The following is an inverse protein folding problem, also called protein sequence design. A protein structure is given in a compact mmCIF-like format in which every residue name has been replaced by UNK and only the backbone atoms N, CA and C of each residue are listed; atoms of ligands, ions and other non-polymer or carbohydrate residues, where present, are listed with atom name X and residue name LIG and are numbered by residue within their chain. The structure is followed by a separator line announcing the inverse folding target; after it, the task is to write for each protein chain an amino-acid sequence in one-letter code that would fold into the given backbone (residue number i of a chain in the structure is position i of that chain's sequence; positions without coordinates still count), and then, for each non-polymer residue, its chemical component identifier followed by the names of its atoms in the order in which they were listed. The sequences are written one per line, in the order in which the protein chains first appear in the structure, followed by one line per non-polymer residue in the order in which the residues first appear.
data_IF_144773182789
#
_entry.id   IF_144773182789
#
_cell.length_a   1.000
_cell.length_b   1.000
_cell.length_c   1.000
_cell.angle_alpha   90.00
_cell.angle_beta   90.00
_cell.angle_gamma   90.00
#
_symmetry.space_group_name_H-M   'P 1'
#
loop_
_entity.id
_entity.type
_entity.pdbx_description
1 polymer ?
#
# COMPACT_ATOMS: atom_id res chain seq x y z
N UNK A 1 0.56 -4.36 -8.33
CA UNK A 1 -0.24 -3.60 -9.10
C UNK A 1 -0.42 -2.95 -8.34
N UNK A 2 -0.39 -1.60 -8.67
CA UNK A 2 -0.57 -0.15 -7.99
C UNK A 2 -1.58 0.43 -8.59
N UNK A 3 -3.11 0.74 -8.93
CA UNK A 3 -4.05 0.93 -9.59
C UNK A 3 -4.28 2.84 -9.29
N UNK A 4 -4.46 3.69 -10.18
CA UNK A 4 -4.30 5.29 -10.11
C UNK A 4 -5.18 5.59 -8.73
N UNK A 5 -4.45 6.58 -8.01
CA UNK A 5 -4.72 6.80 -6.83
C UNK A 5 -6.28 7.64 -6.83
N UNK A 6 -7.19 8.15 -8.13
CA UNK A 6 -8.12 8.27 -7.88
C UNK A 6 -9.53 6.74 -8.00
N UNK A 7 -9.16 5.62 -7.36
CA UNK A 7 -9.85 4.46 -7.18
C UNK A 7 -9.97 4.39 -6.01
N UNK A 8 -11.29 4.88 -5.20
CA UNK A 8 -12.03 4.89 -4.38
C UNK A 8 -13.32 4.67 -4.09
N UNK A 9 -13.11 3.51 -3.60
CA UNK A 9 -14.21 2.12 -3.11
C UNK A 9 -15.24 2.68 -1.80
N UNK A 10 -14.42 3.52 -1.12
CA UNK A 10 -15.10 4.36 0.43
C UNK A 10 -16.03 5.58 -0.31
N UNK A 11 -16.24 6.06 -1.61
CA UNK A 11 -16.61 7.26 -1.84
C UNK A 11 -18.33 6.82 -1.20
N UNK A 12 -18.67 8.09 -0.98
CA UNK A 12 -20.41 8.41 -1.27
C UNK A 12 -20.83 8.84 -2.59
N UNK A 13 -20.16 8.43 -3.47
CA UNK A 13 -20.57 9.30 -4.94
C UNK A 13 -20.51 7.65 -5.47
N UNK A 14 -21.83 7.34 -5.85
CA UNK A 14 -22.42 5.77 -6.63
C UNK A 14 -21.46 5.70 -8.27
N UNK A 15 -21.83 6.92 -9.02
CA UNK A 15 -20.90 7.00 -10.35
C UNK A 15 -19.79 6.64 -9.68
N UNK A 16 -18.38 7.35 -8.85
CA UNK A 16 -17.16 6.86 -8.79
C UNK A 16 -16.95 5.69 -7.94
N UNK A 17 -17.73 5.04 -7.33
CA UNK A 17 -17.54 3.58 -6.72
C UNK A 17 -17.68 2.99 -8.28
N UNK A 18 -18.54 3.18 -9.19
CA UNK A 18 -18.82 1.92 -10.25
C UNK A 18 -17.92 2.32 -10.43
N UNK A 19 -17.23 3.30 -11.53
CA UNK A 19 -15.94 3.97 -11.88
C UNK A 19 -14.90 2.66 -11.11
N UNK A 20 -14.68 2.88 -10.50
CA UNK A 20 -13.66 2.14 -9.26
C UNK A 20 -13.81 0.81 -9.62
N UNK A 21 -14.78 -0.12 -9.37
CA UNK A 21 -15.27 -1.72 -9.46
C UNK A 21 -14.68 -1.59 -10.65
N UNK A 22 -15.15 -0.65 -12.04
CA UNK A 22 -14.65 -1.54 -13.05
C UNK A 22 -13.60 -1.12 -13.40
N UNK A 23 -12.52 -0.11 -13.18
CA UNK A 23 -11.21 -0.25 -13.56
C UNK A 23 -10.36 -1.28 -12.56
N UNK A 24 -11.08 -1.32 -10.82
CA UNK A 24 -10.17 -2.47 -10.59
C UNK A 24 -10.59 -4.01 -11.32
N UNK A 25 -11.55 -4.10 -11.62
CA UNK A 25 -12.22 -5.44 -12.14
C UNK A 25 -11.09 -5.65 -14.06
N UNK A 26 -10.62 -4.50 -14.07
CA UNK A 26 -9.34 -4.06 -15.45
C UNK A 26 -8.67 -4.69 -15.23
N UNK A 27 -7.99 -4.24 -14.14
CA UNK A 27 -6.63 -4.98 -13.66
C UNK A 27 -6.98 -6.33 -13.09
N UNK A 28 -7.47 -6.70 -12.42
CA UNK A 28 -7.85 -8.31 -11.97
C UNK A 28 -7.83 -9.00 -13.54
N UNK A 29 -8.48 -8.50 -14.17
CA UNK A 29 -8.51 -9.56 -15.21
C UNK A 29 -6.93 -9.46 -16.24
N UNK A 30 -6.16 -7.97 -16.09
CA UNK A 30 -5.17 -8.33 -16.65
C UNK A 30 -4.20 -8.68 -16.02
N UNK A 31 -4.05 -8.76 -15.21
CA UNK A 31 -3.38 -9.90 -13.97
C UNK A 31 -3.67 -11.54 -14.35
N UNK A 32 -4.69 -11.63 -14.74
CA UNK A 32 -4.92 -13.28 -14.70
C UNK A 32 -4.79 -13.33 -15.90
N UNK A 33 -4.73 -12.62 -17.18
CA UNK A 33 -4.11 -12.88 -18.23
C UNK A 33 -2.66 -12.93 -18.62
N UNK A 34 -2.25 -12.18 -17.66
CA UNK A 34 -0.63 -12.57 -17.70
C UNK A 34 -0.15 -13.64 -16.59
N UNK A 35 -1.42 -14.61 -16.21
CA UNK A 35 -1.17 -16.00 -15.38
C UNK A 35 -0.59 -15.76 -13.95
N UNK A 36 -0.64 -14.39 -13.37
CA UNK A 36 -0.64 -13.90 -12.20
C UNK A 36 -1.36 -14.82 -10.94
N UNK A 37 -0.73 -15.30 -9.73
CA UNK A 37 -1.53 -15.49 -8.87
C UNK A 37 -2.65 -14.60 -8.63
N UNK A 38 -3.84 -15.22 -7.94
CA UNK A 38 -5.22 -14.99 -7.71
C UNK A 38 -5.28 -14.92 -6.22
N UNK A 39 -4.16 -14.49 -5.66
CA UNK A 39 -3.64 -14.64 -4.33
C UNK A 39 -2.84 -13.18 -4.11
N UNK A 40 -2.37 -13.20 -2.83
CA UNK A 40 -1.32 -12.02 -2.07
C UNK A 40 0.08 -11.93 -2.73
N UNK A 41 0.40 -13.10 -3.04
CA UNK A 41 1.72 -13.09 -4.07
C UNK A 41 1.77 -12.19 -4.75
N UNK A 42 0.55 -11.39 -5.87
CA UNK A 42 0.46 -10.89 -6.48
C UNK A 42 -1.10 -9.53 -6.52
N UNK A 43 -0.70 -8.68 -5.14
CA UNK A 43 -1.38 -7.99 -4.73
C UNK A 43 -1.89 -6.50 -5.59
N UNK A 44 -3.05 -6.36 -5.91
CA UNK A 44 -3.58 -5.13 -6.25
C UNK A 44 -3.44 -4.24 -5.01
N UNK A 45 -2.78 -3.12 -4.69
CA UNK A 45 -2.49 -2.14 -3.90
C UNK A 45 -3.44 -0.59 -4.07
N UNK A 46 -3.80 -0.35 -3.55
CA UNK A 46 -4.86 1.04 -3.00
C UNK A 46 -4.87 1.83 -2.21
N UNK A 47 -5.13 3.45 -1.58
CA UNK A 47 -5.45 4.13 -1.02
C UNK A 47 -7.04 3.78 -0.05
N UNK A 48 -7.49 3.84 0.71
CA UNK A 48 -8.39 4.18 1.20
C UNK A 48 -9.41 5.47 0.36
N UNK A 49 -8.48 6.55 0.51
CA UNK A 49 -8.58 7.71 0.09
C UNK A 49 -9.85 8.15 0.18
N UNK A 50 -10.21 8.50 1.82
CA UNK A 50 -11.54 8.95 2.34
C UNK A 50 -11.71 8.99 3.57
N UNK A 51 -11.32 10.04 4.29
CA UNK A 51 -10.93 10.87 5.33
C UNK A 51 -12.42 11.33 6.40
N UNK A 52 -13.63 12.02 5.44
CA UNK A 52 -14.66 12.48 6.10
C UNK A 52 -15.27 11.30 6.66
N UNK A 53 -15.37 11.07 8.17
CA UNK A 53 -16.80 10.71 9.17
C UNK A 53 -16.02 9.76 9.62
N UNK A 54 -17.07 9.13 10.10
CA UNK A 54 -16.45 7.87 11.24
C UNK A 54 -15.66 6.91 10.15
N UNK A 55 -14.95 6.67 11.08
CA UNK A 55 -13.52 5.33 10.57
C UNK A 55 -13.99 4.20 10.11
N UNK A 56 -15.11 3.63 10.65
CA UNK A 56 -15.61 2.38 10.83
C UNK A 56 -16.59 2.20 9.75
N UNK A 57 -17.31 3.33 9.80
CA UNK A 57 -18.68 3.46 8.51
C UNK A 57 -18.02 3.57 7.24
N UNK A 58 -16.76 4.40 7.21
CA UNK A 58 -15.78 4.32 5.89
C UNK A 58 -15.04 3.02 5.70
N UNK A 59 -14.39 2.37 6.59
CA UNK A 59 -14.05 0.71 6.30
C UNK A 59 -15.01 -0.13 6.04
N UNK A 60 -16.23 0.16 6.38
CA UNK A 60 -17.43 -0.63 6.24
C UNK A 60 -18.20 -0.62 4.52
N UNK A 61 -18.37 0.60 4.03
CA UNK A 61 -18.93 1.02 2.70
C UNK A 61 -17.37 0.69 1.97
N UNK A 62 -16.11 0.73 2.20
CA UNK A 62 -14.45 0.51 1.31
C UNK A 62 -14.92 -1.32 1.29
N UNK A 63 -15.27 -2.16 2.27
CA UNK A 63 -15.39 -3.72 2.20
C UNK A 63 -16.30 -4.46 1.69
N UNK A 64 -17.67 -3.59 1.68
CA UNK A 64 -18.87 -3.67 0.97
C UNK A 64 -18.59 -3.24 -0.64
N UNK A 65 -18.15 -2.28 -1.04
CA UNK A 65 -18.22 -2.10 -2.63
C UNK A 65 -16.77 -2.93 -3.42
N UNK A 66 -15.64 -3.30 -1.82
CA UNK A 66 -15.15 -4.76 -2.75
C UNK A 66 -15.76 -5.92 -2.95
N UNK A 67 -16.68 -5.86 -1.98
CA UNK A 67 -17.09 -7.42 -2.39
C UNK A 67 -18.16 -7.20 -3.87
N UNK A 68 -18.23 -6.28 -4.63
CA UNK A 68 -18.87 -6.22 -5.65
C UNK A 68 -17.54 -5.96 -7.12
N UNK A 69 -16.56 -6.35 -6.40
CA UNK A 69 -15.62 -6.20 -7.73
C UNK A 69 -15.70 -7.93 -7.68
N UNK A 70 -15.11 -8.26 -8.76
CA UNK A 70 -14.66 -9.69 -9.25
C UNK A 70 -13.63 -10.29 -8.49
N UNK A 71 -13.72 -11.68 -8.23
CA UNK A 71 -12.92 -12.64 -7.69
C UNK A 71 -11.34 -12.28 -7.87
N UNK A 72 -11.05 -12.35 -9.01
CA UNK A 72 -9.71 -11.35 -9.18
C UNK A 72 -9.27 -10.82 -8.40
N UNK A 73 -9.87 -9.39 -8.06
CA UNK A 73 -9.62 -8.31 -7.46
C UNK A 73 -9.99 -8.57 -5.79
N UNK A 74 -10.96 -9.33 -5.50
CA UNK A 74 -11.24 -9.37 -4.17
C UNK A 74 -10.21 -10.57 -3.15
N UNK A 75 -9.41 -10.93 -3.82
CA UNK A 75 -8.29 -12.77 -3.74
C UNK A 75 -7.08 -11.49 -3.43
N UNK A 76 -6.80 -10.35 -4.00
CA UNK A 76 -5.51 -9.56 -4.48
C UNK A 76 -5.29 -8.86 -3.38
N UNK A 77 -6.84 -7.83 -3.29
CA UNK A 77 -6.58 -6.37 -3.29
C UNK A 77 -5.96 -6.10 -1.10
N UNK A 78 -4.89 -5.23 -1.19
CA UNK A 78 -4.86 -4.73 0.03
C UNK A 78 -4.70 -3.27 0.07
N UNK A 79 -4.03 -2.83 1.05
CA UNK A 79 -4.94 -1.50 1.50
C UNK A 79 -3.27 -0.81 2.00
N UNK A 80 -2.94 0.66 1.84
CA UNK A 80 -2.21 0.89 1.57
C UNK A 80 -1.87 2.26 3.01
N UNK A 81 -1.30 2.30 3.89
CA UNK A 81 -1.44 3.62 4.82
C UNK A 81 -0.69 5.08 4.14
N UNK A 82 -1.53 5.97 4.38
CA UNK A 82 -1.63 6.95 3.57
C UNK A 82 -0.72 8.29 4.35
N UNK A 83 -0.04 9.00 3.30
CA UNK A 83 0.46 10.27 3.92
C UNK A 83 -0.10 11.38 4.30
N UNK A 84 -1.14 11.51 4.40
CA UNK A 84 -2.30 12.64 4.57
C UNK A 84 -3.67 12.05 5.16
N UNK A 85 -4.84 12.65 5.79
CA UNK A 85 -5.72 12.34 6.13
C UNK A 85 -5.75 11.09 7.62
N UNK A 86 -6.02 10.43 7.38
CA UNK A 86 -6.53 9.40 9.06
C UNK A 86 -5.88 8.32 8.84
N UNK A 87 -5.90 7.29 7.68
CA UNK A 87 -5.46 6.23 7.35
C UNK A 87 -3.82 5.71 7.81
N UNK A 88 -3.84 5.68 8.96
CA UNK A 88 -2.44 5.32 9.75
C UNK A 88 -2.30 3.77 9.69
N UNK A 89 -1.23 3.15 9.69
CA UNK A 89 -0.79 1.88 10.03
C UNK A 89 -1.79 1.14 11.00
N UNK A 90 -1.86 2.17 12.17
CA UNK A 90 -2.72 1.49 13.53
C UNK A 90 -4.28 1.53 13.09
N UNK A 91 -4.84 2.77 12.20
CA UNK A 91 -6.18 2.78 11.93
C UNK A 91 -6.44 1.72 10.80
N UNK A 92 -5.88 1.12 10.04
CA UNK A 92 -6.30 0.40 8.83
C UNK A 92 -6.22 -1.23 9.18
N UNK A 93 -4.96 -1.25 10.76
CA UNK A 93 -4.97 -2.68 11.16
C UNK A 93 -6.32 -2.71 12.07
N UNK A 94 -7.17 -1.39 12.46
CA UNK A 94 -7.80 -1.70 13.21
C UNK A 94 -9.46 -2.53 12.91
N UNK A 95 -9.57 -1.36 11.99
CA UNK A 95 -10.97 -1.18 10.90
C UNK A 95 -10.64 -2.67 9.35
N UNK A 96 -9.59 -2.70 9.37
CA UNK A 96 -9.50 -3.60 8.02
C UNK A 96 -9.05 -4.99 8.13
N UNK A 97 -9.94 -6.05 7.75
CA UNK A 97 -8.89 -7.40 7.19
C UNK A 97 -8.33 -8.12 5.98
N UNK A 98 -8.31 -6.86 5.00
CA UNK A 98 -7.52 -7.25 3.93
C UNK A 98 -5.61 -7.00 4.54
N UNK A 99 -4.81 -7.84 3.63
CA UNK A 99 -3.14 -6.68 4.31
C UNK A 99 -3.05 -5.81 4.27
N UNK A 100 -2.31 -5.01 4.70
CA UNK A 100 -1.97 -3.91 4.43
C UNK A 100 -0.05 -3.61 4.55
N UNK A 101 -0.24 -2.93 2.93
CA UNK A 101 1.23 -2.21 2.39
C UNK A 101 1.83 -1.04 3.40
N UNK A 102 3.07 -1.52 4.05
CA UNK A 102 3.68 -0.18 4.54
C UNK A 102 4.04 0.69 4.10
N UNK A 103 3.81 1.47 3.76
CA UNK A 103 4.77 2.96 3.41
C UNK A 103 5.48 3.58 4.21
N UNK A 104 6.77 3.44 4.16
CA UNK A 104 7.94 4.20 5.34
C UNK A 104 7.48 5.87 4.94
N UNK A 105 7.63 6.45 3.92
CA UNK A 105 7.99 7.89 3.82
C UNK A 105 6.06 8.57 4.36
N UNK A 106 5.06 7.53 3.88
CA UNK A 106 3.64 7.99 4.61
C UNK A 106 3.22 7.89 6.02
N UNK A 107 4.03 7.09 6.75
CA UNK A 107 4.15 6.74 7.73
C UNK A 107 4.76 7.92 8.61
N UNK A 108 6.01 8.39 8.66
CA UNK A 108 6.57 9.42 8.40
C UNK A 108 5.46 10.74 7.87
N UNK A 109 4.88 11.05 7.07
CA UNK A 109 3.87 12.47 6.78
C UNK A 109 2.66 12.38 8.13
N UNK A 110 2.51 10.89 8.00
CA UNK A 110 0.95 11.43 9.10
C UNK A 110 1.52 9.72 10.32
N UNK A 111 2.10 10.26 11.14
CA UNK A 111 2.81 9.20 12.48
C UNK A 111 1.27 8.99 12.94
N UNK A 112 1.32 7.86 14.03
CA UNK A 112 0.27 7.65 15.12
C UNK A 112 0.76 6.99 16.08
N UNK A 113 2.12 7.75 16.43
CA UNK A 113 2.52 7.35 17.65
C UNK A 113 2.95 6.28 17.75
N UNK A 114 3.56 4.87 16.32
CA UNK A 114 4.32 3.66 16.60
C UNK A 114 5.64 4.65 15.94
N UNK A 115 6.20 3.81 16.48
CA UNK A 115 7.82 3.88 15.66
C UNK A 115 7.49 2.65 14.18
N UNK A 116 8.65 3.48 13.65
CA UNK A 116 8.92 2.38 12.28
C UNK A 116 8.84 1.36 12.33
N UNK A 117 9.64 0.81 12.94
CA UNK A 117 9.69 -1.01 13.98
C UNK A 117 8.60 -1.37 13.90
N UNK A 118 7.67 -0.65 14.78
CA UNK A 118 6.36 -1.23 15.23
C UNK A 118 5.17 -1.29 14.65
N UNK A 119 5.12 0.01 13.09
CA UNK A 119 3.92 0.01 12.76
C UNK A 119 4.57 -1.01 11.32
N UNK A 120 6.16 -1.27 10.73
CA UNK A 120 6.64 -2.36 10.16
C UNK A 120 6.05 -3.46 10.57
N UNK A 121 6.00 -3.70 12.12
CA UNK A 121 5.45 -5.10 12.42
C UNK A 121 4.31 -5.31 12.33
N UNK A 122 3.66 -4.30 12.28
CA UNK A 122 2.08 -4.34 12.37
C UNK A 122 1.54 -4.66 11.26
N UNK A 123 1.97 -4.10 10.19
CA UNK A 123 1.29 -4.17 8.41
C UNK A 123 1.70 -5.80 8.57
N UNK A 124 3.31 -5.98 8.78
CA UNK A 124 3.64 -7.71 8.33
C UNK A 124 2.60 -8.42 8.47
N UNK A 125 2.40 -8.46 10.06
CA UNK A 125 1.36 -9.34 10.84
C UNK A 125 -0.10 -9.09 9.92
N UNK A 126 -0.63 -8.53 9.33
CA UNK A 126 -1.68 -8.24 8.22
C UNK A 126 -1.31 -9.37 6.93
N UNK A 127 -0.32 -9.56 6.73
CA UNK A 127 -0.37 -10.84 5.80
C UNK A 127 -0.29 -12.20 6.26
N UNK A 128 0.38 -12.24 6.87
CA UNK A 128 0.89 -13.63 7.53
C UNK A 128 -0.79 -14.68 8.10
N UNK A 129 -1.34 -13.38 8.66
CA UNK A 129 -2.95 -13.57 9.15
C UNK A 129 -3.48 -14.19 7.94
N UNK A 130 -3.11 -14.22 6.52
CA UNK A 130 -3.57 -14.20 5.21
C UNK A 130 -3.32 -15.63 4.90
N UNK A 131 -2.07 -16.32 5.29
CA UNK A 131 -1.27 -17.56 4.46
C UNK A 131 -0.15 -17.64 4.66
N UNK A 132 0.29 -16.48 5.81
CA UNK A 132 2.08 -16.74 5.36
C UNK A 132 2.62 -16.37 4.07
N UNK A 133 1.57 -15.01 3.45
CA UNK A 133 2.54 -14.57 2.54
C UNK A 133 3.55 -13.63 2.70
N UNK A 134 4.48 -13.45 1.61
CA UNK A 134 5.53 -12.23 1.85
C UNK A 134 5.21 -11.01 1.36
N UNK A 135 5.07 -9.68 2.18
CA UNK A 135 4.61 -9.55 2.20
C UNK A 135 5.12 -8.38 0.92
N UNK A 136 4.36 -7.19 0.04
CA UNK A 136 4.77 -5.79 -0.70
C UNK A 136 4.89 -4.85 -0.16
N UNK A 137 5.60 -4.37 0.42
CA UNK A 137 6.21 -2.98 0.92
C UNK A 137 6.44 -1.88 0.27
N UNK A 138 6.56 -0.95 0.52
CA UNK A 138 6.51 0.96 -0.78
C UNK A 138 7.78 0.88 0.08
N UNK A 139 8.95 1.48 -0.48
CA UNK A 139 9.89 2.23 -0.39
C UNK A 139 9.77 3.65 -0.93
N UNK A 140 9.91 4.71 -0.47
CA UNK A 140 10.55 6.35 -0.69
C UNK A 140 11.12 7.10 0.23
N UNK A 141 11.63 8.23 -0.26
CA UNK A 141 12.18 9.20 0.32
C UNK A 141 11.67 10.83 0.18
N UNK A 142 11.66 11.52 0.81
CA UNK A 142 11.35 13.39 0.96
C UNK A 142 12.21 13.61 -0.30
N UNK A 143 11.98 14.40 -1.27
CA UNK A 143 13.29 15.26 -1.66
C UNK A 143 13.70 16.01 -1.23
N UNK A 144 15.02 16.25 -1.33
CA UNK A 144 15.87 16.94 0.68
C UNK A 144 15.04 18.49 -0.64
N UNK A 145 15.33 18.85 -1.90
CA UNK A 145 15.20 20.16 -2.17
C UNK A 145 13.68 20.39 -2.23
N UNK A 146 12.61 20.03 -1.62
CA UNK A 146 11.28 20.29 -1.63
C UNK A 146 10.66 20.86 -0.34
N UNK A 147 10.09 21.64 -0.40
CA UNK A 147 9.25 21.81 0.70
C UNK A 147 7.93 20.84 1.36
N UNK A 148 7.60 19.97 0.32
CA UNK A 148 6.40 19.28 0.24
C UNK A 148 7.08 17.98 0.74
N UNK A 149 7.23 16.93 2.03
CA UNK A 149 7.78 16.36 2.70
C UNK A 149 7.42 15.42 1.67
N UNK A 150 6.19 15.23 1.33
CA UNK A 150 5.44 14.05 0.52
C UNK A 150 6.53 14.01 -0.85
N UNK A 151 6.88 15.01 -1.39
CA UNK A 151 7.27 14.71 -2.42
C UNK A 151 8.76 13.22 -2.85
N UNK A 152 8.44 12.57 -3.60
CA UNK A 152 9.59 11.47 -3.54
C UNK A 152 10.83 11.94 -4.11
N UNK A 153 11.71 11.61 -3.60
CA UNK A 153 13.47 11.87 -3.80
C UNK A 153 13.43 11.39 -5.13
N UNK A 154 14.64 11.74 -5.89
CA UNK A 154 15.06 11.04 -7.42
C UNK A 154 16.00 9.72 -7.30
N UNK A 155 16.87 9.87 -5.95
CA UNK A 155 17.42 8.52 -5.70
C UNK A 155 17.56 8.17 -4.10
N UNK A 156 17.47 6.97 -3.73
CA UNK A 156 17.95 6.48 -2.57
C UNK A 156 18.72 6.96 -1.79
N UNK A 157 19.12 7.65 -0.41
CA UNK A 157 20.25 8.24 0.23
C UNK A 157 20.32 7.16 1.46
N UNK A 158 19.42 6.19 1.45
CA UNK A 158 19.72 4.80 2.18
C UNK A 158 18.95 3.64 1.66
N UNK A 159 19.35 2.33 2.12
CA UNK A 159 18.91 1.55 1.54
C UNK A 159 17.54 0.89 2.35
N UNK A 160 16.76 0.75 1.72
CA UNK A 160 15.23 0.24 2.23
C UNK A 160 15.92 -1.39 3.33
N UNK A 161 16.36 -0.85 4.33
CA UNK A 161 16.25 -1.88 5.09
C UNK A 161 15.52 -3.11 5.83
N UNK A 162 15.62 -4.26 5.25
CA UNK A 162 15.14 -5.32 6.30
C UNK A 162 15.15 -5.10 8.03
N UNK A 163 15.31 -3.63 8.23
CA UNK A 163 15.33 -3.16 9.51
C UNK A 163 16.41 -3.67 10.58
N UNK A 164 17.00 -5.05 9.95
CA UNK A 164 17.73 -6.17 10.91
C UNK A 164 16.33 -6.97 11.25
N UNK A 165 15.08 -7.01 10.66
CA UNK A 165 13.70 -7.67 11.17
C UNK A 165 14.22 -8.82 10.60
N UNK A 166 14.41 -9.68 10.96
CA UNK A 166 14.25 -11.60 10.73
C UNK A 166 12.66 -11.37 9.89
N UNK A 167 11.78 -10.55 9.17
CA UNK A 167 11.30 -10.84 8.61
C UNK A 167 10.94 -10.27 6.88
N UNK A 168 11.71 -11.23 5.83
CA UNK A 168 11.37 -11.02 4.84
C UNK A 168 10.27 -10.08 3.78
N UNK A 169 10.20 -9.55 3.47
CA UNK A 169 9.59 -8.66 2.34
C UNK A 169 9.96 -8.15 1.58
N UNK A 170 9.19 -7.94 0.04
CA UNK A 170 9.74 -7.03 -1.11
C UNK A 170 9.71 -6.16 -0.78
N UNK A 171 10.05 -5.18 -1.70
CA UNK A 171 9.49 -3.36 -1.71
C UNK A 171 9.27 -2.94 -3.23
N UNK A 172 8.27 -2.20 -2.95
CA UNK A 172 7.93 -1.43 -4.46
C UNK A 172 8.81 -0.08 -4.44
N UNK A 173 9.95 0.26 -5.19
CA UNK A 173 10.61 1.07 -4.70
C UNK A 173 10.11 2.70 -5.37
N UNK A 174 9.77 3.61 -4.89
CA UNK A 174 8.85 4.72 -5.67
C UNK A 174 9.80 6.03 -5.36
N UNK A 175 10.79 5.75 -5.72
CA UNK A 175 12.18 6.93 -6.48
C UNK A 175 11.38 7.33 -7.61
N UNK A 176 11.79 8.23 -8.08
CA UNK A 176 11.72 9.06 -9.39
C UNK A 176 12.37 8.22 -10.57
N UNK A 177 13.47 8.35 -10.05
CA UNK A 177 14.65 7.70 -11.31
C UNK A 177 14.64 6.34 -11.16
N UNK A 178 13.50 5.69 -10.97
CA UNK A 178 12.89 4.22 -10.89
C UNK A 178 14.61 3.27 -11.07
N UNK A 179 14.64 2.78 -12.37
CA UNK A 179 15.90 1.84 -12.20
C UNK A 179 17.23 1.98 -12.38
N UNK A 180 17.33 3.39 -12.04
CA UNK A 180 18.64 4.10 -11.42
C UNK A 180 19.07 4.17 -9.97
N UNK A 181 17.49 4.34 -9.55
CA UNK A 181 17.24 4.02 -7.89
C UNK A 181 17.80 2.61 -7.74
N UNK A 182 16.99 1.93 -8.51
CA UNK A 182 17.26 -0.05 -7.99
C UNK A 182 18.57 -0.10 -8.38
N UNK A 183 19.20 0.17 -9.21
CA UNK A 183 20.59 -0.10 -9.56
C UNK A 183 21.76 0.46 -8.25
N UNK A 184 21.41 1.70 -7.46
CA UNK A 184 22.15 2.55 -6.46
C UNK A 184 21.59 1.71 -5.44
N UNK A 185 20.65 0.90 -4.92
CA UNK A 185 20.34 -0.38 -4.00
C UNK A 185 21.33 -1.71 -3.85
N UNK A 186 20.93 -2.07 -5.21
CA UNK A 186 21.99 -3.32 -5.82
C UNK A 186 22.92 -3.43 -5.16
N UNK A 187 23.97 -2.23 -6.06
CA UNK A 187 25.17 -2.07 -6.05
C UNK A 187 25.74 -1.02 -4.57
N UNK A 188 24.94 -0.94 -3.33
CA UNK A 188 25.55 -0.65 -2.18
C UNK A 188 26.17 -2.14 -1.61
N UNK A 189 27.21 -1.60 -0.82
CA UNK A 189 27.85 -2.82 0.27
C UNK A 189 26.53 -3.03 1.68
N UNK A 190 26.06 -4.12 1.55
CA UNK A 190 25.61 -4.57 2.15
C UNK A 190 26.32 -4.98 3.70
N UNK A 191 26.04 -3.78 4.86
CA UNK A 191 26.76 -3.88 6.03
C UNK A 191 26.33 -4.87 7.00
#
# INVERSE_FOLDING_TARGET
CHPDQFNVLASLGQAQVEKTIKELNHHGWLMDMLGAHRDYRCPINIHVNNAKGDPAEIADRFMMNLYKCDESVRSRLVVENEDKGIWTPSLLAKHFTIPITYDNLHHKCLPDGLTEDQAYRLCYRTWHRKGYFKPLFHYSESHPDKSNPRSHADMPTEIPIDGGYSFPVDYDIELKWKDDAIRAIETCPKN
#
